data_IF_590200864119
#
_entry.id   IF_590200864119
#
_cell.length_a   1.000
_cell.length_b   1.000
_cell.length_c   1.000
_cell.angle_alpha   90.00
_cell.angle_beta   90.00
_cell.angle_gamma   90.00
#
_symmetry.space_group_name_H-M   'P 1'
#
loop_
_entity.id
_entity.type
_entity.pdbx_description
1 polymer ?
#
# COMPACT_ATOMS: atom_id res chain seq x y z
N UNK A 1 12.00 -5.46 -3.18
CA UNK A 1 13.74 -5.08 -2.77
C UNK A 1 13.49 -4.42 -1.42
N UNK A 2 13.33 -2.85 -2.08
CA UNK A 2 13.48 -1.41 -1.01
C UNK A 2 13.48 -2.16 0.35
N UNK A 3 12.14 -2.75 0.55
CA UNK A 3 11.63 -2.69 1.91
C UNK A 3 12.41 -3.91 2.64
N UNK A 4 13.54 -4.97 2.24
CA UNK A 4 14.64 -5.57 2.49
C UNK A 4 15.73 -5.42 3.28
N UNK A 5 16.14 -4.32 1.54
CA UNK A 5 17.00 -3.08 2.16
C UNK A 5 17.05 -2.38 3.23
N UNK A 6 16.22 -1.69 3.72
CA UNK A 6 15.61 -0.12 4.39
C UNK A 6 15.66 -1.41 6.20
N UNK A 7 14.74 -2.54 6.04
CA UNK A 7 15.02 -3.36 7.02
C UNK A 7 16.22 -3.99 7.75
N UNK A 8 17.34 -4.10 6.63
CA UNK A 8 18.61 -4.59 6.74
C UNK A 8 19.50 -3.34 7.46
N UNK A 9 18.97 -1.86 6.39
CA UNK A 9 20.01 -0.76 6.78
C UNK A 9 19.51 -0.39 8.49
N UNK A 10 18.10 -0.51 9.07
CA UNK A 10 17.95 -0.31 10.04
C UNK A 10 18.60 -1.22 11.08
N UNK A 11 18.68 -2.65 10.75
CA UNK A 11 18.35 -3.44 12.01
C UNK A 11 20.71 -3.44 11.59
N UNK A 12 21.50 -2.80 11.21
CA UNK A 12 22.73 -3.07 11.35
C UNK A 12 23.05 -1.81 11.77
N UNK A 13 22.54 -0.67 11.33
CA UNK A 13 22.57 0.67 12.41
C UNK A 13 22.30 0.18 13.55
N UNK A 14 21.40 -0.35 14.00
CA UNK A 14 21.36 -0.59 15.69
C UNK A 14 22.22 -1.44 16.17
N UNK A 15 22.54 -2.56 14.99
CA UNK A 15 23.49 -3.85 15.45
C UNK A 15 25.49 -2.94 15.66
N UNK A 16 25.25 -1.97 14.53
CA UNK A 16 26.58 -1.48 14.77
C UNK A 16 26.64 -0.07 16.08
N UNK A 17 25.59 0.71 16.32
CA UNK A 17 25.46 1.28 17.50
C UNK A 17 25.83 0.66 18.78
N UNK A 18 25.00 -0.74 18.74
CA UNK A 18 24.73 -1.11 20.26
C UNK A 18 26.03 -2.51 20.58
N UNK A 19 26.99 -2.65 19.37
CA UNK A 19 28.16 -3.47 19.76
C UNK A 19 27.41 -4.54 19.46
N UNK A 20 26.80 -5.06 18.31
CA UNK A 20 25.87 -6.27 18.39
C UNK A 20 26.73 -7.12 16.97
N UNK A 21 26.70 -8.41 16.78
CA UNK A 21 26.95 -8.78 14.88
C UNK A 21 25.41 -8.52 14.20
N UNK A 22 25.48 -7.87 13.38
CA UNK A 22 24.50 -8.04 12.32
C UNK A 22 24.38 -9.61 11.23
N UNK A 23 23.52 -10.02 10.86
CA UNK A 23 23.01 -10.97 10.15
C UNK A 23 21.44 -11.00 9.41
N UNK A 24 21.29 -11.29 8.72
CA UNK A 24 20.20 -11.29 7.77
C UNK A 24 19.50 -12.64 7.01
N UNK A 25 18.14 -12.61 6.92
CA UNK A 25 17.41 -13.56 6.38
C UNK A 25 16.94 -13.46 4.67
N UNK A 26 17.26 -13.81 3.72
CA UNK A 26 17.30 -13.52 2.25
C UNK A 26 16.98 -14.55 1.68
N UNK A 27 15.51 -15.08 1.23
CA UNK A 27 15.68 -16.29 0.09
C UNK A 27 16.69 -16.47 -0.93
N UNK A 28 16.77 -17.78 -1.51
CA UNK A 28 17.89 -17.81 -2.57
C UNK A 28 16.55 -18.24 -3.58
N UNK A 29 15.60 -18.57 -3.75
CA UNK A 29 14.18 -18.45 -4.43
C UNK A 29 13.86 -16.73 -5.36
N UNK A 30 13.42 -16.58 -6.26
CA UNK A 30 13.21 -15.13 -6.91
C UNK A 30 11.98 -15.46 -6.33
N UNK A 31 11.32 -14.29 -5.42
CA UNK A 31 10.06 -13.98 -5.31
C UNK A 31 9.51 -13.24 -6.66
N UNK A 32 9.02 -13.80 -7.12
CA UNK A 32 7.99 -12.94 -8.50
C UNK A 32 6.65 -12.99 -8.06
N UNK A 33 6.08 -12.12 -7.92
CA UNK A 33 4.83 -12.12 -8.28
C UNK A 33 4.17 -11.26 -9.34
N UNK A 34 3.76 -12.13 -9.88
CA UNK A 34 4.11 -12.25 -11.43
C UNK A 34 3.95 -11.17 -12.61
N UNK A 35 3.57 -9.89 -12.23
CA UNK A 35 3.50 -9.05 -13.12
C UNK A 35 3.56 -7.40 -12.06
N UNK A 36 4.08 -7.49 -11.29
CA UNK A 36 4.75 -5.89 -10.22
C UNK A 36 5.59 -5.96 -9.32
N UNK A 37 6.07 -6.82 -8.32
CA UNK A 37 7.06 -7.29 -7.37
C UNK A 37 7.98 -8.16 -7.84
N UNK A 38 9.84 -8.22 -8.14
CA UNK A 38 10.47 -8.56 -8.51
C UNK A 38 11.68 -8.78 -6.88
N UNK A 39 11.76 -9.30 -6.67
CA UNK A 39 12.36 -9.69 -5.64
C UNK A 39 13.70 -10.73 -5.59
N UNK A 40 14.73 -10.16 -6.48
CA UNK A 40 15.76 -11.37 -6.78
C UNK A 40 16.76 -11.30 -5.33
N UNK A 41 17.32 -13.00 -6.04
CA UNK A 41 18.31 -13.47 -4.69
C UNK A 41 19.21 -12.71 -3.73
N UNK A 42 19.44 -12.78 -2.84
CA UNK A 42 20.61 -12.36 -2.34
C UNK A 42 22.40 -12.17 -3.16
N UNK A 43 22.60 -13.48 -3.62
CA UNK A 43 23.66 -13.70 -4.12
C UNK A 43 23.70 -12.96 -5.90
N UNK A 44 22.39 -12.38 -6.13
CA UNK A 44 22.75 -11.17 -7.20
C UNK A 44 22.41 -10.02 -6.55
N UNK A 45 22.65 -9.70 -4.96
CA UNK A 45 22.52 -7.88 -4.92
C UNK A 45 23.76 -7.75 -4.02
N UNK A 46 24.46 -8.85 -3.45
CA UNK A 46 25.54 -8.98 -2.73
C UNK A 46 26.75 -9.50 -2.93
N UNK A 47 27.89 -8.94 -2.53
CA UNK A 47 29.13 -9.93 -2.81
C UNK A 47 29.18 -11.09 -2.05
N UNK A 48 30.11 -11.90 -2.67
CA UNK A 48 30.48 -13.42 -2.06
C UNK A 48 30.79 -13.40 -0.61
N UNK A 49 31.77 -12.46 -0.56
CA UNK A 49 32.18 -11.87 1.23
C UNK A 49 30.98 -11.63 2.22
N UNK A 50 29.82 -10.80 1.13
CA UNK A 50 29.36 -9.98 1.89
C UNK A 50 28.08 -11.22 2.92
N UNK A 51 27.66 -11.65 1.71
CA UNK A 51 27.10 -13.05 1.87
C UNK A 51 27.45 -14.16 2.98
N UNK A 52 29.06 -14.92 3.18
CA UNK A 52 29.74 -15.42 3.79
C UNK A 52 29.52 -14.66 5.42
N UNK A 53 29.84 -13.55 5.69
CA UNK A 53 29.88 -12.87 6.63
C UNK A 53 28.60 -12.87 7.32
N UNK A 54 27.43 -12.43 6.54
CA UNK A 54 25.54 -11.75 7.20
C UNK A 54 24.42 -12.70 7.04
N UNK A 55 25.08 -13.36 5.92
CA UNK A 55 23.99 -14.40 5.53
C UNK A 55 23.33 -15.28 7.12
N UNK A 56 21.94 -15.89 7.02
CA UNK A 56 22.03 -16.98 8.41
C UNK A 56 21.18 -17.66 7.58
N UNK A 57 21.11 -17.54 6.31
CA UNK A 57 20.65 -18.42 5.76
C UNK A 57 18.76 -18.08 5.08
N UNK A 58 18.03 -19.12 4.44
CA UNK A 58 16.97 -18.39 4.03
C UNK A 58 16.02 -18.21 5.03
N UNK A 59 15.91 -19.10 6.54
CA UNK A 59 15.39 -18.92 7.27
C UNK A 59 15.99 -18.78 8.65
N UNK A 60 15.51 -18.05 9.95
CA UNK A 60 16.23 -18.89 11.27
C UNK A 60 15.14 -19.13 11.95
N UNK A 61 15.48 -19.67 12.67
CA UNK A 61 14.49 -20.59 14.18
C UNK A 61 14.07 -19.48 14.68
N UNK A 62 13.39 -18.81 14.62
CA UNK A 62 12.50 -17.70 15.31
C UNK A 62 11.95 -18.00 16.52
N UNK A 63 12.02 -19.16 17.20
CA UNK A 63 11.83 -18.83 18.78
C UNK A 63 12.90 -19.32 19.62
N UNK A 64 14.55 -18.84 18.28
CA UNK A 64 15.35 -17.99 19.78
C UNK A 64 15.74 -17.10 19.59
N UNK A 65 15.28 -16.32 18.85
CA UNK A 65 15.28 -14.66 18.76
C UNK A 65 13.83 -14.27 19.26
N UNK A 66 14.21 -13.07 20.35
CA UNK A 66 13.50 -12.27 20.51
C UNK A 66 13.03 -11.40 19.38
N UNK A 67 11.71 -10.54 19.40
CA UNK A 67 11.12 -9.53 18.51
C UNK A 67 11.75 -8.10 18.80
N UNK A 68 12.61 -7.26 17.82
CA UNK A 68 12.83 -6.11 17.94
C UNK A 68 12.09 -5.16 17.95
N UNK A 69 11.00 -4.77 18.77
CA UNK A 69 9.84 -3.53 18.69
C UNK A 69 10.19 -2.21 19.76
N UNK A 70 8.99 -1.82 20.03
CA UNK A 70 9.00 -0.43 21.19
C UNK A 70 8.93 -0.57 21.94
N UNK A 71 9.11 -1.68 22.58
CA UNK A 71 9.01 -2.46 24.20
C UNK A 71 10.51 -3.27 24.65
N UNK A 72 10.90 -3.34 23.55
CA UNK A 72 12.57 -3.87 23.51
C UNK A 72 13.17 -2.98 23.54
N UNK A 73 12.83 -1.90 22.58
CA UNK A 73 14.10 -0.72 22.46
C UNK A 73 13.24 0.73 23.93
N UNK A 74 12.82 0.01 25.05
CA UNK A 74 12.28 1.50 25.17
C UNK A 74 12.82 1.29 27.03
N UNK A 75 14.19 0.85 27.52
CA UNK A 75 14.57 0.62 28.63
C UNK A 75 15.44 -0.20 29.48
N UNK A 76 15.46 -1.57 28.85
CA UNK A 76 16.72 -2.64 29.36
C UNK A 76 17.53 -3.01 28.34
N UNK A 77 18.69 -3.52 28.55
CA UNK A 77 19.68 -3.54 27.96
C UNK A 77 19.06 -4.89 26.90
N UNK A 78 19.71 -5.05 25.26
CA UNK A 78 19.33 -6.26 24.87
C UNK A 78 19.96 -7.22 25.21
N UNK A 79 20.95 -6.76 25.65
CA UNK A 79 21.77 -8.12 25.97
C UNK A 79 21.73 -8.96 27.20
N UNK A 80 20.71 -8.46 28.25
CA UNK A 80 20.18 -8.86 29.77
C UNK A 80 19.14 -9.54 29.23
N UNK A 81 17.98 -8.55 28.43
CA UNK A 81 16.89 -9.12 27.82
C UNK A 81 17.11 -10.82 27.31
N UNK A 82 18.27 -10.44 26.68
CA UNK A 82 18.83 -12.18 25.42
C UNK A 82 19.14 -13.04 26.61
N UNK A 83 20.49 -12.28 27.68
CA UNK A 83 20.86 -13.65 28.64
C UNK A 83 19.39 -14.09 29.32
N UNK A 84 18.62 -13.48 30.16
CA UNK A 84 17.59 -13.73 30.79
C UNK A 84 16.63 -14.83 29.95
N UNK A 85 16.05 -14.37 28.89
CA UNK A 85 15.39 -15.29 27.91
C UNK A 85 15.85 -16.33 27.17
N UNK A 86 17.29 -16.52 27.21
CA UNK A 86 18.45 -17.91 26.55
C UNK A 86 18.34 -17.38 25.14
N UNK A 87 17.79 -15.89 24.59
CA UNK A 87 17.77 -15.74 23.73
C UNK A 87 19.03 -15.67 22.40
N UNK A 88 19.01 -15.98 21.23
CA UNK A 88 20.39 -15.75 20.45
C UNK A 88 20.60 -14.40 19.94
N UNK A 89 19.80 -13.37 19.84
CA UNK A 89 19.44 -11.85 19.66
C UNK A 89 18.42 -11.81 19.41
N UNK A 90 18.10 -10.84 18.26
CA UNK A 90 16.73 -9.84 18.27
C UNK A 90 16.79 -9.91 16.67
N UNK A 91 15.34 -10.03 16.25
CA UNK A 91 14.80 -10.03 14.76
C UNK A 91 14.30 -8.72 14.30
N UNK A 92 14.57 -7.75 14.23
CA UNK A 92 14.33 -6.57 13.20
C UNK A 92 13.41 -6.64 11.78
N UNK A 93 12.21 -7.14 12.11
CA UNK A 93 11.23 -6.82 10.73
C UNK A 93 10.34 -5.71 10.50
N UNK A 94 10.52 -4.83 11.42
CA UNK A 94 10.07 -3.12 11.13
C UNK A 94 11.12 -2.41 10.27
N UNK A 95 10.10 -1.97 9.31
CA UNK A 95 11.33 -1.08 8.57
C UNK A 95 11.19 0.57 9.09
N UNK A 96 10.70 1.16 10.31
CA UNK A 96 10.24 2.21 10.97
C UNK A 96 10.95 1.89 12.40
N UNK A 97 11.62 0.56 12.73
CA UNK A 97 12.24 0.68 14.21
C UNK A 97 12.88 1.56 14.66
N UNK A 98 13.51 2.21 13.86
CA UNK A 98 14.34 3.39 14.47
C UNK A 98 12.97 4.49 14.70
N UNK A 99 12.00 4.62 14.44
CA UNK A 99 11.11 5.64 14.97
C UNK A 99 10.58 5.13 16.32
N UNK A 100 10.93 3.86 16.85
CA UNK A 100 11.10 3.16 18.48
C UNK A 100 12.03 3.91 18.83
N UNK A 101 13.01 4.18 18.55
CA UNK A 101 14.43 4.41 19.04
C UNK A 101 14.18 5.52 20.10
N UNK A 102 14.43 5.81 21.63
CA UNK A 102 14.15 6.54 22.46
C UNK A 102 15.64 7.42 23.56
N UNK A 103 16.40 6.41 22.46
CA UNK A 103 17.90 6.88 22.72
C UNK A 103 18.12 8.62 22.28
N UNK A 104 19.33 9.31 22.30
CA UNK A 104 19.66 10.44 21.44
C UNK A 104 20.35 9.81 20.11
N UNK A 105 19.47 10.18 19.10
CA UNK A 105 19.76 10.04 17.86
C UNK A 105 21.14 10.62 16.92
N UNK A 106 21.70 11.47 17.68
CA UNK A 106 23.05 11.68 17.05
C UNK A 106 23.61 10.58 17.68
N UNK A 107 23.73 9.78 18.58
CA UNK A 107 24.70 8.25 18.30
C UNK A 107 24.27 7.56 17.70
N UNK A 108 23.62 7.48 16.80
CA UNK A 108 22.92 6.06 16.02
C UNK A 108 23.98 6.66 14.86
N UNK A 109 24.68 5.13 14.48
CA UNK A 109 25.59 5.33 13.58
C UNK A 109 24.68 5.68 12.02
N UNK A 110 25.17 6.81 11.04
CA UNK A 110 24.73 7.10 9.75
C UNK A 110 23.78 6.01 9.40
N UNK A 111 22.25 6.04 8.98
CA UNK A 111 21.49 4.91 8.15
C UNK A 111 22.22 4.98 6.81
N UNK A 112 22.14 6.32 6.35
CA UNK A 112 22.82 6.38 5.08
C UNK A 112 24.32 5.75 4.83
N UNK A 113 25.00 6.08 5.64
CA UNK A 113 26.52 5.31 5.78
C UNK A 113 26.23 3.55 6.00
N UNK A 114 25.36 3.24 6.82
CA UNK A 114 24.94 2.06 6.76
C UNK A 114 24.75 1.38 5.74
N UNK A 115 24.35 1.91 4.54
CA UNK A 115 23.86 0.93 3.47
C UNK A 115 24.59 1.10 2.50
N UNK A 116 25.13 1.97 2.50
CA UNK A 116 26.57 2.65 1.41
C UNK A 116 27.72 1.46 1.79
N UNK A 117 27.59 1.16 2.98
CA UNK A 117 28.55 0.09 3.66
C UNK A 117 28.39 -1.40 3.19
N UNK A 118 27.06 -1.28 2.96
CA UNK A 118 26.90 -2.68 2.23
C UNK A 118 27.84 -3.32 1.29
N UNK A 119 28.36 -4.63 0.96
CA UNK A 119 29.15 -5.00 0.21
C UNK A 119 28.43 -5.63 -1.35
N UNK A 120 28.00 -4.92 -1.99
CA UNK A 120 26.63 -5.09 -3.27
C UNK A 120 27.79 -5.91 -4.03
N UNK A 121 26.59 -7.05 -5.11
CA UNK A 121 27.39 -7.20 -6.12
C UNK A 121 28.26 -6.49 -7.30
N UNK A 122 29.15 -7.28 -7.68
CA UNK A 122 30.20 -6.48 -8.98
C UNK A 122 28.96 -5.62 -10.02
N UNK A 123 27.88 -6.44 -10.58
CA UNK A 123 26.86 -6.24 -11.00
C UNK A 123 25.91 -4.89 -10.70
N UNK A 124 25.59 -4.85 -9.35
CA UNK A 124 25.22 -3.57 -8.59
C UNK A 124 25.84 -2.34 -8.61
N UNK A 125 27.18 -2.72 -8.03
CA UNK A 125 28.27 -1.71 -8.10
C UNK A 125 28.48 -0.75 -9.90
N UNK A 126 28.33 -1.29 -10.37
CA UNK A 126 28.41 -1.19 -12.14
C UNK A 126 27.37 -0.17 -12.42
N UNK A 127 25.90 -0.63 -12.10
CA UNK A 127 24.29 -0.06 -12.15
C UNK A 127 24.60 1.02 -11.30
N UNK A 128 25.37 1.36 -10.09
CA UNK A 128 25.57 2.43 -9.48
C UNK A 128 26.53 3.29 -10.13
N UNK A 129 27.85 3.12 -10.04
CA UNK A 129 28.60 3.61 -11.03
C UNK A 129 28.10 4.25 -12.56
N UNK A 130 27.67 3.79 -12.97
CA UNK A 130 27.03 4.15 -14.41
C UNK A 130 26.26 5.09 -13.85
N UNK A 131 25.07 5.46 -13.00
CA UNK A 131 24.36 6.60 -12.40
C UNK A 131 25.18 7.40 -12.22
N UNK A 132 26.38 6.96 -11.73
CA UNK A 132 27.13 8.34 -10.68
C UNK A 132 28.16 8.88 -12.14
N UNK A 133 28.20 8.59 -13.42
CA UNK A 133 29.02 8.96 -14.37
C UNK A 133 27.77 9.82 -15.50
N UNK A 134 26.74 9.70 -15.28
CA UNK A 134 25.71 10.41 -15.89
C UNK A 134 26.04 11.68 -15.26
N UNK A 135 25.57 12.64 -16.35
CA UNK A 135 25.60 14.34 -16.26
C UNK A 135 24.66 15.16 -16.26
N UNK A 136 24.13 15.27 -14.94
CA UNK A 136 22.97 16.56 -15.23
C UNK A 136 23.61 17.61 -15.45
N UNK A 137 22.71 18.75 -16.58
CA UNK A 137 22.90 19.56 -16.63
C UNK A 137 22.51 21.39 -16.34
N UNK A 138 21.79 20.63 -15.06
CA UNK A 138 21.30 21.29 -14.41
C UNK A 138 21.09 20.81 -13.06
N UNK A 139 21.08 21.67 -11.63
CA UNK A 139 19.88 21.16 -10.91
C UNK A 139 19.21 20.17 -10.85
N UNK A 140 18.53 18.69 -9.96
CA UNK A 140 17.44 18.27 -10.33
C UNK A 140 16.80 17.86 -8.84
N UNK A 141 15.76 17.88 -9.43
CA UNK A 141 14.88 17.27 -8.58
C UNK A 141 14.22 16.21 -8.78
N UNK A 142 14.60 14.74 -8.18
CA UNK A 142 13.50 13.86 -8.54
C UNK A 142 11.92 14.04 -8.38
N UNK A 143 11.38 13.48 -9.54
CA UNK A 143 9.89 13.13 -9.31
C UNK A 143 9.65 11.36 -9.19
N UNK A 144 8.99 10.39 -8.11
CA UNK A 144 8.78 9.12 -7.72
C UNK A 144 7.49 8.92 -8.16
N UNK A 145 6.88 8.76 -9.21
CA UNK A 145 5.50 8.17 -9.56
C UNK A 145 5.40 7.00 -9.27
N UNK A 146 5.10 6.35 -8.01
CA UNK A 146 4.25 5.13 -8.03
C UNK A 146 2.82 4.78 -8.42
N UNK A 147 3.30 3.46 -9.05
CA UNK A 147 2.01 3.27 -9.85
C UNK A 147 1.74 1.64 -9.65
N UNK A 148 2.30 0.69 -10.51
CA UNK A 148 2.59 -0.55 -10.02
C UNK A 148 0.92 -1.38 -9.83
N UNK A 149 1.14 -2.75 -8.62
CA UNK A 149 -0.55 -2.69 -8.16
C UNK A 149 -0.88 -1.95 -7.54
N UNK A 150 -1.00 -0.57 -7.07
CA UNK A 150 -1.44 0.03 -6.21
C UNK A 150 -2.54 0.91 -7.25
N UNK A 151 -2.29 1.25 -8.72
CA UNK A 151 -2.80 2.00 -9.17
C UNK A 151 -3.40 0.91 -10.53
N UNK A 152 -2.69 0.10 -11.27
CA UNK A 152 -3.06 -1.05 -11.99
C UNK A 152 -2.99 -1.94 -11.59
N UNK A 153 -3.04 -2.35 -10.29
CA UNK A 153 -3.79 -3.67 -9.45
C UNK A 153 -4.90 -3.78 -8.78
N UNK A 154 -4.62 -5.38 -7.98
CA UNK A 154 -5.77 -5.43 -7.04
C UNK A 154 -5.99 -4.38 -5.62
N UNK A 155 -4.96 -3.60 -5.31
CA UNK A 155 -4.36 -2.74 -4.13
C UNK A 155 -5.20 -1.47 -4.65
N UNK A 156 -5.17 -0.88 -5.53
CA UNK A 156 -6.27 0.10 -5.90
C UNK A 156 -7.60 0.26 -4.98
N UNK A 157 -8.39 -0.81 -5.20
CA UNK A 157 -9.85 -0.71 -4.18
C UNK A 157 -9.57 -0.72 -2.74
N UNK A 158 -8.21 -1.01 -2.48
CA UNK A 158 -7.99 -1.11 -0.69
C UNK A 158 -7.90 0.61 -0.25
N UNK A 159 -7.94 1.43 -1.31
CA UNK A 159 -7.75 2.93 -0.55
C UNK A 159 -6.57 3.35 -0.10
N UNK A 160 -6.37 2.81 1.04
CA UNK A 160 -5.15 3.40 2.13
C UNK A 160 -3.63 3.36 1.73
N UNK A 161 -3.41 2.65 0.80
CA UNK A 161 -2.40 2.41 -0.43
C UNK A 161 -2.44 4.01 -1.37
N UNK A 162 -3.08 4.87 -1.08
CA UNK A 162 -3.58 5.70 -1.87
C UNK A 162 -2.31 6.90 -1.65
N UNK A 163 -1.50 7.30 -0.42
CA UNK A 163 -0.70 7.99 0.10
C UNK A 163 0.88 7.64 -0.50
N UNK A 164 0.83 6.13 -0.93
CA UNK A 164 1.98 5.59 -2.06
C UNK A 164 2.23 6.30 -3.06
N UNK A 165 1.54 7.10 -3.60
CA UNK A 165 1.04 7.28 -4.93
C UNK A 165 1.17 8.77 -4.64
N UNK A 166 2.01 9.87 -5.20
CA UNK A 166 1.40 10.69 -6.41
C UNK A 166 0.87 10.46 -7.54
N UNK A 167 -0.51 10.96 -7.64
CA UNK A 167 -1.23 10.74 -8.79
C UNK A 167 -0.27 11.31 -10.01
N UNK A 168 -0.40 10.71 -10.72
CA UNK A 168 0.41 11.64 -12.38
C UNK A 168 -0.14 12.44 -12.86
N UNK A 169 -1.76 12.93 -12.53
CA UNK A 169 -2.47 14.18 -12.64
C UNK A 169 -1.64 15.61 -11.95
N UNK A 170 -1.69 14.75 -11.12
CA UNK A 170 -0.58 16.37 -10.26
C UNK A 170 0.45 16.59 -10.61
N UNK A 171 1.21 15.49 -11.63
CA UNK A 171 3.17 15.57 -11.87
C UNK A 171 3.08 17.19 -12.56
N UNK A 172 1.93 17.44 -13.80
CA UNK A 172 2.58 18.77 -14.22
C UNK A 172 2.02 19.96 -13.22
N UNK A 173 1.73 20.27 -12.56
CA UNK A 173 2.10 21.35 -11.22
C UNK A 173 3.16 21.20 -10.42
N UNK A 174 3.47 19.97 -10.03
CA UNK A 174 4.57 19.67 -9.45
C UNK A 174 6.03 20.02 -10.08
N UNK A 175 5.76 19.85 -11.34
CA UNK A 175 7.06 19.76 -12.40
C UNK A 175 7.17 21.23 -12.40
N UNK A 176 5.80 22.16 -13.07
CA UNK A 176 6.30 23.67 -13.18
C UNK A 176 6.26 24.11 -12.02
N UNK A 177 5.86 24.01 -10.61
CA UNK A 177 6.79 24.50 -9.44
C UNK A 177 8.39 24.23 -9.10
N UNK A 178 8.96 23.22 -9.09
CA UNK A 178 10.09 22.58 -9.46
C UNK A 178 10.87 23.33 -10.32
N UNK A 179 10.51 23.51 -11.45
CA UNK A 179 10.97 24.37 -12.50
C UNK A 179 10.95 25.80 -11.87
N UNK A 180 9.99 26.38 -11.62
CA UNK A 180 9.91 28.02 -10.91
C UNK A 180 10.98 28.52 -9.86
N UNK A 181 11.42 27.10 -8.86
CA UNK A 181 12.56 27.20 -8.13
C UNK A 181 14.04 26.26 -8.63
N UNK A 182 14.25 26.76 -9.62
CA UNK A 182 15.40 26.72 -10.62
C UNK A 182 15.95 25.07 -10.82
N UNK A 183 14.76 24.25 -10.55
CA UNK A 183 15.46 22.79 -10.83
C UNK A 183 14.56 22.01 -12.15
N UNK A 184 15.23 21.37 -12.61
CA UNK A 184 14.97 20.04 -14.08
C UNK A 184 13.78 19.18 -12.75
N UNK A 185 13.23 18.47 -13.38
CA UNK A 185 12.54 17.46 -12.96
C UNK A 185 13.09 15.99 -13.84
N UNK A 186 13.72 14.95 -12.98
CA UNK A 186 14.18 13.61 -13.05
C UNK A 186 12.55 12.72 -12.72
N UNK A 187 11.61 12.70 -13.57
CA UNK A 187 10.60 11.09 -13.64
C UNK A 187 11.34 10.14 -13.85
N UNK A 188 10.73 9.18 -12.76
CA UNK A 188 10.65 7.84 -12.53
C UNK A 188 9.25 6.99 -12.08
N UNK A 189 8.96 6.18 -12.83
CA UNK A 189 7.83 5.31 -12.50
C UNK A 189 7.64 4.09 -13.11
N UNK A 190 6.75 3.61 -13.19
CA UNK A 190 6.65 1.97 -13.66
C UNK A 190 6.00 2.16 -14.95
N UNK A 191 4.87 3.38 -15.09
CA UNK A 191 3.65 2.88 -16.10
C UNK A 191 4.34 4.18 -17.38
N UNK A 192 5.00 3.36 -18.16
CA UNK A 192 5.90 4.16 -19.22
C UNK A 192 5.08 5.17 -20.43
N UNK A 193 4.02 4.58 -21.10
CA UNK A 193 3.19 5.45 -21.80
C UNK A 193 2.81 6.82 -20.76
N UNK A 194 2.39 7.07 -19.37
CA UNK A 194 2.55 8.55 -18.75
C UNK A 194 3.35 9.21 -18.82
N UNK A 195 4.73 7.98 -18.18
CA UNK A 195 5.88 9.05 -18.21
C UNK A 195 6.53 10.05 -19.76
N UNK A 196 5.96 9.02 -20.57
CA UNK A 196 6.49 9.98 -21.84
C UNK A 196 5.30 10.61 -22.40
N UNK A 197 4.05 10.81 -21.94
CA UNK A 197 3.13 12.02 -22.10
C UNK A 197 3.30 13.14 -21.17
N UNK A 198 3.66 12.51 -19.88
CA UNK A 198 4.71 13.86 -18.88
C UNK A 198 5.72 14.71 -19.43
N UNK A 199 6.67 13.39 -20.09
CA UNK A 199 8.13 14.16 -20.80
C UNK A 199 7.94 15.45 -21.90
N UNK A 200 6.94 14.80 -22.75
CA UNK A 200 6.18 15.81 -23.75
C UNK A 200 5.82 16.75 -23.66
N UNK A 201 5.05 16.70 -22.71
CA UNK A 201 4.03 17.83 -21.85
C UNK A 201 4.66 18.98 -21.44
N UNK A 202 5.59 18.70 -20.70
CA UNK A 202 6.49 19.39 -18.94
C UNK A 202 7.90 19.72 -19.60
N UNK A 203 8.18 18.94 -20.33
CA UNK A 203 10.02 18.80 -20.56
C UNK A 203 10.51 18.40 -19.57
N UNK A 204 10.13 17.64 -18.58
CA UNK A 204 11.15 16.40 -18.05
C UNK A 204 11.71 15.49 -18.83
N UNK A 205 12.89 15.70 -18.10
CA UNK A 205 13.22 14.01 -18.58
C UNK A 205 13.27 12.34 -18.00
N UNK A 206 13.40 11.92 -18.35
CA UNK A 206 12.97 10.24 -17.82
C UNK A 206 14.79 9.47 -17.38
N UNK A 207 14.36 8.79 -16.73
CA UNK A 207 15.97 7.74 -16.78
C UNK A 207 16.49 7.18 -17.78
N UNK A 208 15.18 6.88 -18.72
CA UNK A 208 15.91 6.46 -19.92
C UNK A 208 16.97 7.61 -21.02
N UNK A 209 16.59 8.67 -20.56
CA UNK A 209 17.86 9.91 -21.28
C UNK A 209 19.11 9.14 -20.55
N UNK A 210 19.34 9.11 -19.35
CA UNK A 210 20.57 8.61 -18.90
C UNK A 210 20.84 7.04 -19.00
N UNK A 211 20.36 6.21 -19.91
CA UNK A 211 20.32 5.00 -20.09
C UNK A 211 19.64 3.91 -19.22
N UNK A 212 18.68 4.48 -18.49
CA UNK A 212 17.85 3.23 -17.92
C UNK A 212 17.57 2.08 -18.19
N UNK A 213 17.38 2.53 -19.89
CA UNK A 213 16.97 0.97 -20.50
C UNK A 213 17.78 -0.17 -21.18
N UNK A 214 19.40 0.53 -21.08
CA UNK A 214 20.41 -0.26 -20.99
C UNK A 214 20.21 -1.99 -20.16
N UNK A 215 19.49 -1.64 -19.10
CA UNK A 215 19.37 -2.68 -17.96
C UNK A 215 18.45 -4.00 -18.29
N UNK A 216 18.53 -4.82 -19.02
CA UNK A 216 17.70 -5.54 -19.29
C UNK A 216 17.08 -6.15 -17.61
N UNK A 217 18.22 -7.03 -16.70
CA UNK A 217 17.50 -7.02 -15.38
C UNK A 217 17.24 -5.79 -14.58
N UNK A 218 15.73 -5.96 -14.09
CA UNK A 218 14.75 -5.14 -13.50
C UNK A 218 15.52 -4.94 -12.00
N UNK A 219 16.58 -5.55 -11.39
CA UNK A 219 17.27 -5.26 -10.17
C UNK A 219 18.05 -4.41 -10.47
N UNK A 220 19.00 -4.62 -11.49
CA UNK A 220 20.15 -3.61 -12.01
C UNK A 220 19.53 -2.23 -12.45
N UNK A 221 18.50 -2.39 -13.22
CA UNK A 221 17.80 -1.13 -13.40
C UNK A 221 17.81 -0.35 -12.10
N UNK A 222 16.88 -1.26 -11.24
CA UNK A 222 16.53 -0.38 -10.02
C UNK A 222 17.54 0.46 -9.28
N UNK A 223 18.28 -0.43 -9.43
CA UNK A 223 19.60 0.34 -8.55
C UNK A 223 20.39 1.24 -9.13
N UNK A 224 20.37 1.77 -10.48
CA UNK A 224 21.05 2.84 -11.38
C UNK A 224 19.88 3.37 -11.09
N UNK A 225 18.71 3.49 -11.54
CA UNK A 225 17.00 4.62 -10.87
C UNK A 225 17.57 4.98 -9.86
N UNK A 226 17.71 4.55 -8.29
CA UNK A 226 17.85 4.82 -7.23
C UNK A 226 19.34 5.32 -7.61
N UNK A 227 19.96 5.43 -7.62
CA UNK A 227 21.47 5.92 -7.53
C UNK A 227 20.80 7.37 -8.48
N UNK A 228 20.84 7.55 -9.55
CA UNK A 228 20.16 8.47 -10.30
C UNK A 228 19.54 9.47 -9.55
N UNK A 229 18.43 9.15 -8.55
CA UNK A 229 17.89 9.78 -7.79
C UNK A 229 18.50 10.26 -6.49
N UNK A 230 19.22 9.41 -6.05
CA UNK A 230 20.10 9.70 -4.79
C UNK A 230 20.94 11.31 -5.29
N UNK A 231 21.22 11.52 -6.59
CA UNK A 231 22.38 12.37 -7.11
C UNK A 231 21.41 13.40 -7.41
N UNK A 232 20.08 13.51 -7.18
CA UNK A 232 18.93 14.91 -7.03
C UNK A 232 19.09 15.41 -5.73
N UNK A 233 19.25 17.02 -5.81
CA UNK A 233 18.90 17.70 -4.83
C UNK A 233 18.00 17.59 -4.08
N UNK A 234 16.76 17.28 -4.30
CA UNK A 234 15.65 16.47 -3.52
C UNK A 234 14.99 15.12 -4.07
N UNK A 235 13.88 14.58 -3.53
CA UNK A 235 13.58 13.39 -4.20
C UNK A 235 11.69 13.83 -3.57
N UNK A 236 10.87 14.12 -4.87
CA UNK A 236 9.49 14.04 -3.77
C UNK A 236 8.94 12.79 -4.69
N UNK A 237 8.19 12.27 -3.59
CA UNK A 237 7.48 10.93 -3.60
C UNK A 237 6.04 10.72 -2.48
N UNK A 238 5.17 9.87 -2.58
CA UNK A 238 4.37 9.12 -2.16
C UNK A 238 5.58 8.41 -0.74
N UNK A 239 4.59 7.55 -0.22
CA UNK A 239 5.20 6.54 1.09
C UNK A 239 5.94 5.22 0.64
N UNK A 240 6.43 5.41 -0.60
CA UNK A 240 7.24 4.98 -1.41
C UNK A 240 8.62 4.13 -0.65
N UNK A 241 9.01 3.11 -0.04
CA UNK A 241 10.20 2.55 0.23
C UNK A 241 11.22 2.73 -0.94
N UNK A 242 10.90 2.43 -2.29
CA UNK A 242 12.19 2.69 -3.06
C UNK A 242 12.69 4.04 -3.16
N UNK A 243 11.76 5.23 -2.88
CA UNK A 243 12.00 6.44 -2.82
C UNK A 243 13.11 6.55 -1.08
N UNK A 244 12.53 6.09 -0.42
CA UNK A 244 12.88 6.42 0.78
C UNK A 244 14.80 5.40 0.66
N UNK A 245 14.99 4.28 0.15
CA UNK A 245 15.89 3.49 -0.34
C UNK A 245 17.14 4.86 -1.34
N UNK A 246 16.62 5.36 -2.27
CA UNK A 246 17.53 6.50 -2.65
C UNK A 246 17.62 7.69 -2.25
N UNK A 247 16.65 8.33 -1.21
CA UNK A 247 17.29 9.27 0.02
C UNK A 247 17.98 8.88 0.71
N UNK A 248 18.08 7.75 1.51
CA UNK A 248 19.38 7.20 2.36
C UNK A 248 20.90 6.61 1.45
N UNK A 249 20.51 6.21 0.13
CA UNK A 249 22.14 5.98 -0.31
C UNK A 249 22.51 7.25 -0.94
N UNK A 250 21.92 8.62 -0.97
CA UNK A 250 22.62 10.03 -1.78
C UNK A 250 21.98 10.45 -0.57
N UNK A 251 21.89 10.47 0.72
CA UNK A 251 21.89 11.39 2.05
C UNK A 251 20.74 12.94 1.55
N UNK A 252 20.07 12.49 0.53
CA UNK A 252 19.37 13.89 0.24
C UNK A 252 17.77 13.50 0.46
N UNK A 253 16.96 14.86 1.10
CA UNK A 253 15.91 15.25 1.59
C UNK A 253 14.78 14.26 0.73
N UNK A 254 13.73 13.34 1.51
CA UNK A 254 12.57 12.89 0.75
C UNK A 254 11.23 13.85 1.22
N UNK A 255 10.70 14.17 0.22
CA UNK A 255 9.52 15.39 0.37
C UNK A 255 8.41 14.57 -0.39
N UNK A 256 7.10 14.79 0.34
CA UNK A 256 5.65 14.71 0.14
C UNK A 256 5.36 15.92 -0.69
N UNK A 257 4.31 15.43 -1.56
CA UNK A 257 3.77 16.37 -2.50
C UNK A 257 2.81 17.69 -1.82
N UNK A 258 2.83 16.90 -0.37
CA UNK A 258 2.02 17.95 0.76
C UNK A 258 3.19 19.22 0.77
N UNK A 259 4.41 18.93 0.82
CA UNK A 259 5.36 20.23 1.09
C UNK A 259 5.33 21.20 -0.38
N UNK A 260 4.33 21.18 -1.36
CA UNK A 260 4.19 21.75 -2.69
C UNK A 260 2.82 22.52 -2.22
N UNK A 261 1.92 21.16 -2.32
CA UNK A 261 0.31 21.86 -2.61
C UNK A 261 -0.11 21.13 -1.28
N UNK A 262 -1.14 21.74 -0.40
CA UNK A 262 -2.05 20.89 0.91
C UNK A 262 -2.76 20.38 0.04
N UNK A 263 -3.96 19.59 1.06
CA UNK A 263 -4.34 18.31 0.37
C UNK A 263 -5.83 18.77 -0.68
N UNK A 264 -6.24 19.88 0.08
CA UNK A 264 -7.65 20.42 -0.93
C UNK A 264 -6.95 21.15 -2.23
N UNK A 265 -5.31 21.86 -1.95
CA UNK A 265 -5.32 22.45 -3.44
C UNK A 265 -4.56 21.39 -3.90
N UNK A 266 -3.97 20.35 -3.89
CA UNK A 266 -3.85 19.12 -4.67
C UNK A 266 -5.01 18.61 -5.50
N UNK A 267 -6.16 18.81 -4.32
CA UNK A 267 -7.21 18.21 -5.50
C UNK A 267 -7.64 19.06 -6.29
N UNK A 268 -7.89 20.34 -6.23
CA UNK A 268 -8.60 21.10 -7.18
C UNK A 268 -7.47 20.42 -8.36
N UNK A 269 -6.70 21.23 -8.34
CA UNK A 269 -5.68 20.98 -9.52
C UNK A 269 -5.52 19.52 -9.88
N UNK A 270 -6.11 18.50 -9.41
CA UNK A 270 -6.03 17.05 -9.95
C UNK A 270 -7.40 16.67 -10.88
N UNK A 271 -8.54 17.91 -10.67
CA UNK A 271 -9.70 18.11 -10.80
C UNK A 271 -9.89 19.02 -12.02
N UNK A 272 -8.93 19.91 -11.74
CA UNK A 272 -8.62 21.02 -13.39
C UNK A 272 -8.41 20.54 -14.17
N UNK A 273 -6.69 19.80 -14.03
CA UNK A 273 -6.18 18.85 -15.11
C UNK A 273 -6.88 17.64 -15.66
N UNK A 274 -7.62 16.87 -15.39
CA UNK A 274 -8.86 16.02 -15.55
C UNK A 274 -9.71 16.51 -16.36
N UNK A 275 -10.36 17.26 -16.17
CA UNK A 275 -11.95 18.26 -16.96
C UNK A 275 -11.09 18.44 -18.17
N UNK A 276 -9.70 19.43 -18.52
CA UNK A 276 -9.14 19.12 -19.32
C UNK A 276 -8.39 18.05 -20.71
N UNK A 277 -7.85 16.89 -19.44
CA UNK A 277 -6.86 16.38 -20.45
C UNK A 277 -7.09 14.46 -19.84
N UNK A 278 -8.42 14.41 -18.95
CA UNK A 278 -8.80 13.12 -19.16
C UNK A 278 -8.17 12.26 -19.82
N UNK A 279 -8.19 12.20 -21.29
CA UNK A 279 -8.42 11.65 -22.41
C UNK A 279 -6.88 10.90 -22.64
N UNK A 280 -5.68 11.59 -21.79
CA UNK A 280 -4.22 11.90 -22.23
C UNK A 280 -3.71 10.86 -21.68
N UNK A 281 -4.62 10.74 -19.88
CA UNK A 281 -3.90 9.94 -19.51
C UNK A 281 -4.49 8.10 -19.55
N UNK A 282 -3.69 7.32 -19.24
CA UNK A 282 -4.86 5.81 -18.93
C UNK A 282 -5.74 5.49 -18.22
N UNK A 283 -7.13 5.32 -18.37
CA UNK A 283 -8.14 5.16 -17.98
C UNK A 283 -7.64 5.27 -16.20
N UNK A 284 -7.40 4.06 -15.62
CA UNK A 284 -6.44 3.90 -14.46
C UNK A 284 -5.76 4.88 -13.72
N UNK A 285 -5.07 5.57 -14.50
CA UNK A 285 -4.25 6.61 -14.07
C UNK A 285 -5.17 8.18 -13.73
N UNK A 286 -6.01 7.97 -14.54
CA UNK A 286 -7.62 9.21 -14.60
C UNK A 286 -7.96 8.95 -13.67
N UNK A 287 -8.60 7.65 -13.04
CA UNK A 287 -9.01 7.22 -12.05
C UNK A 287 -8.65 7.03 -10.70
N UNK A 288 -7.53 6.82 -11.15
CA UNK A 288 -6.86 7.61 -9.52
C UNK A 288 -6.46 8.62 -9.23
N UNK A 289 -6.60 9.84 -10.07
CA UNK A 289 -6.38 11.00 -10.01
C UNK A 289 -8.00 11.38 -9.20
N UNK A 290 -9.14 11.48 -9.29
CA UNK A 290 -10.40 11.04 -9.20
C UNK A 290 -10.45 11.04 -7.89
N UNK A 291 -9.72 9.47 -7.71
CA UNK A 291 -9.90 8.56 -5.99
C UNK A 291 -9.18 9.83 -5.07
N UNK A 292 -7.71 10.11 -5.71
CA UNK A 292 -6.88 11.08 -4.66
C UNK A 292 -6.89 12.36 -4.31
N UNK A 293 -8.58 13.01 -5.82
CA UNK A 293 -8.96 13.97 -5.16
C UNK A 293 -9.80 13.86 -4.19
N UNK A 294 -10.61 12.76 -4.19
CA UNK A 294 -11.72 12.91 -3.31
C UNK A 294 -11.31 12.04 -1.59
N UNK A 295 -10.32 11.23 -1.54
CA UNK A 295 -9.75 11.02 -0.51
C UNK A 295 -8.97 11.79 0.14
N UNK A 296 -8.26 13.02 -0.50
CA UNK A 296 -8.04 14.69 0.22
C UNK A 296 -8.64 15.20 0.40
N UNK A 297 -9.73 15.57 0.10
CA UNK A 297 -11.48 16.22 0.39
C UNK A 297 -12.48 15.57 1.09
N UNK A 298 -12.40 14.20 1.18
CA UNK A 298 -13.76 13.18 1.75
C UNK A 298 -14.09 13.71 2.95
N UNK A 299 -13.79 14.57 4.12
CA UNK A 299 -14.00 14.65 5.46
C UNK A 299 -14.80 16.19 4.94
N UNK A 300 -14.52 17.09 4.52
CA UNK A 300 -15.18 18.30 3.67
C UNK A 300 -15.98 18.45 2.17
N UNK A 301 -15.87 17.41 1.67
CA UNK A 301 -16.85 17.43 0.18
C UNK A 301 -18.02 17.35 0.75
N UNK A 302 -19.25 17.81 -0.09
CA UNK A 302 -20.23 17.68 -0.05
C UNK A 302 -21.08 16.38 -0.90
N UNK A 303 -21.72 15.44 -0.10
CA UNK A 303 -21.57 14.23 -0.89
C UNK A 303 -22.70 14.35 -2.31
N UNK A 304 -23.29 15.37 -2.61
CA UNK A 304 -23.44 15.25 -3.92
C UNK A 304 -22.22 15.63 -4.77
N UNK A 305 -21.24 16.24 -4.50
CA UNK A 305 -19.64 16.58 -5.42
C UNK A 305 -18.86 15.36 -5.22
N UNK A 306 -18.76 14.62 -4.20
CA UNK A 306 -18.48 13.06 -3.58
C UNK A 306 -19.26 12.03 -5.07
N UNK A 307 -20.44 11.97 -5.11
CA UNK A 307 -20.72 11.03 -5.92
C UNK A 307 -20.71 11.79 -7.54
N UNK A 308 -20.34 12.75 -7.99
CA UNK A 308 -19.41 13.15 -9.23
C UNK A 308 -18.63 12.78 -9.75
N UNK A 309 -17.26 13.31 -8.85
CA UNK A 309 -16.45 12.49 -8.67
C UNK A 309 -15.95 11.22 -8.86
N UNK A 310 -16.67 10.23 -7.60
CA UNK A 310 -16.67 9.11 -7.96
C UNK A 310 -17.41 8.41 -8.31
N UNK A 311 -18.08 9.01 -9.94
CA UNK A 311 -19.04 8.34 -10.67
C UNK A 311 -17.94 8.80 -11.87
N UNK A 312 -17.48 9.71 -11.64
CA UNK A 312 -16.07 9.59 -12.93
C UNK A 312 -14.90 8.57 -12.85
N UNK A 313 -14.57 8.71 -11.46
CA UNK A 313 -13.68 7.57 -11.75
C UNK A 313 -13.67 6.12 -11.65
N UNK A 314 -15.29 5.27 -11.46
CA UNK A 314 -16.14 4.69 -11.43
C UNK A 314 -16.50 3.80 -13.30
N UNK A 315 -16.66 5.05 -14.06
CA UNK A 315 -16.82 5.08 -15.16
C UNK A 315 -15.58 4.61 -15.91
N UNK A 316 -14.22 5.16 -15.49
CA UNK A 316 -12.81 4.87 -15.97
C UNK A 316 -12.37 3.48 -15.11
N UNK A 317 -12.59 3.11 -14.42
CA UNK A 317 -12.47 1.98 -13.31
C UNK A 317 -13.57 1.18 -13.10
N UNK A 318 -14.49 0.46 -13.53
CA UNK A 318 -15.53 -0.16 -13.21
C UNK A 318 -15.37 -1.31 -12.02
N UNK A 319 -14.01 -1.82 -12.37
CA UNK A 319 -13.54 -2.84 -11.90
C UNK A 319 -13.39 -2.61 -10.27
N UNK A 320 -13.42 -1.55 -9.42
CA UNK A 320 -12.96 -1.37 -8.65
C UNK A 320 -14.13 -0.89 -7.91
N UNK A 321 -14.76 -1.97 -6.83
CA UNK A 321 -15.72 -2.06 -6.10
C UNK A 321 -16.10 -0.78 -4.94
N UNK A 322 -14.83 -0.55 -5.21
CA UNK A 322 -13.94 1.12 -3.74
C UNK A 322 -15.33 1.92 -3.93
N UNK A 323 -15.19 2.39 -5.23
CA UNK A 323 -15.82 3.44 -5.55
C UNK A 323 -17.39 3.47 -5.42
N UNK A 324 -17.78 1.80 -5.73
CA UNK A 324 -19.42 1.96 -5.28
C UNK A 324 -19.72 2.00 -3.91
N UNK A 325 -18.91 1.54 -2.77
CA UNK A 325 -19.14 1.96 -1.55
C UNK A 325 -18.87 3.17 -1.17
N UNK A 326 -18.24 3.91 -1.66
CA UNK A 326 -18.21 5.28 -1.09
C UNK A 326 -19.10 6.22 -1.71
N UNK A 327 -19.94 5.78 -3.09
CA UNK A 327 -21.09 6.91 -3.42
C UNK A 327 -22.19 5.89 -2.57
N UNK A 328 -22.21 4.82 -2.30
CA UNK A 328 -23.56 4.16 -0.89
C UNK A 328 -23.23 4.91 -0.17
N UNK A 329 -22.15 4.99 0.46
CA UNK A 329 -21.84 6.07 2.13
C UNK A 329 -21.89 7.48 1.32
N UNK A 330 -21.98 7.93 0.27
CA UNK A 330 -22.69 9.50 0.34
C UNK A 330 -23.70 9.60 -0.08
N UNK A 331 -24.71 8.42 -0.54
CA UNK A 331 -26.29 8.44 -0.44
C UNK A 331 -26.50 8.45 0.51
N UNK A 332 -26.34 7.65 1.95
CA UNK A 332 -26.25 7.32 2.88
C UNK A 332 -26.37 8.23 3.73
N UNK A 333 -24.83 9.08 4.10
CA UNK A 333 -24.99 10.60 4.60
C UNK A 333 -26.19 11.17 4.50
N UNK A 334 -26.68 11.91 3.64
CA UNK A 334 -28.05 12.49 3.01
C UNK A 334 -29.18 11.55 3.10
N UNK A 335 -28.88 10.42 3.67
CA UNK A 335 -30.31 10.14 4.05
C UNK A 335 -30.99 9.61 2.72
N UNK A 336 -30.63 9.79 1.80
CA UNK A 336 -30.89 8.94 0.37
C UNK A 336 -30.44 7.49 0.18
N UNK A 337 -31.21 6.53 1.18
CA UNK A 337 -30.89 5.46 1.30
C UNK A 337 -31.44 4.34 0.38
N UNK A 338 -32.42 5.15 -0.86
CA UNK A 338 -32.99 4.68 -1.86
C UNK A 338 -31.73 4.19 -3.30
N UNK A 339 -31.52 5.53 -2.71
CA UNK A 339 -29.88 5.76 -4.24
C UNK A 339 -28.86 4.60 -3.55
N UNK A 340 -28.51 5.04 -2.32
CA UNK A 340 -27.29 3.69 -2.20
C UNK A 340 -27.62 2.43 -2.42
N UNK A 341 -28.90 1.98 -1.75
CA UNK A 341 -29.34 0.40 -1.81
C UNK A 341 -29.41 0.27 -3.24
N UNK A 342 -29.53 0.52 -4.10
CA UNK A 342 -29.66 0.35 -5.99
C UNK A 342 -28.05 0.23 -6.17
N UNK A 343 -27.41 0.94 -5.64
CA UNK A 343 -25.87 1.24 -5.97
C UNK A 343 -25.34 -0.59 -5.22
N UNK A 344 -25.66 -0.56 -3.99
CA UNK A 344 -25.15 -2.12 -3.48
C UNK A 344 -25.31 -2.72 -3.96
N UNK A 345 -27.18 -2.98 -4.51
CA UNK A 345 -27.37 -4.24 -5.13
C UNK A 345 -27.01 -4.15 -6.63
N UNK A 346 -27.02 -3.38 -7.25
CA UNK A 346 -26.53 -3.67 -8.71
C UNK A 346 -24.89 -4.45 -8.44
N UNK A 347 -24.18 -3.56 -7.81
CA UNK A 347 -22.83 -4.41 -7.25
C UNK A 347 -22.92 -5.90 -6.86
N UNK A 348 -23.19 -6.16 -6.13
CA UNK A 348 -23.63 -7.46 -5.13
C UNK A 348 -24.21 -8.25 -6.27
N UNK A 349 -25.30 -8.13 -6.90
CA UNK A 349 -25.38 -9.40 -8.27
C UNK A 349 -25.02 -9.42 -9.14
N UNK A 350 -23.74 -7.79 -9.60
CA UNK A 350 -23.28 -8.47 -10.46
C UNK A 350 -22.13 -9.70 -10.05
N UNK A 351 -21.86 -9.32 -8.91
CA UNK A 351 -20.14 -10.03 -8.15
C UNK A 351 -20.69 -11.50 -7.75
N UNK A 352 -21.99 -11.79 -7.31
CA UNK A 352 -22.59 -12.87 -7.27
C UNK A 352 -23.13 -13.65 -8.75
N UNK A 353 -23.24 -12.67 -9.41
CA UNK A 353 -23.78 -13.42 -10.82
C UNK A 353 -22.44 -14.23 -11.55
N UNK A 354 -21.18 -13.00 -11.48
CA UNK A 354 -19.73 -13.34 -11.83
C UNK A 354 -19.06 -14.46 -11.01
N UNK A 355 -19.47 -14.90 -9.51
CA UNK A 355 -18.99 -15.66 -8.59
C UNK A 355 -19.91 -15.92 -7.57
N UNK A 356 -21.02 -16.82 -7.52
CA UNK A 356 -21.71 -17.47 -6.58
C UNK A 356 -21.52 -17.63 -4.99
N UNK A 357 -20.45 -16.93 -4.62
CA UNK A 357 -19.61 -17.11 -3.55
C UNK A 357 -19.88 -15.78 -2.45
N UNK A 358 -20.05 -16.42 -0.68
CA UNK A 358 -19.76 -15.04 -0.07
C UNK A 358 -18.89 -15.49 0.85
N UNK A 359 -18.32 -14.65 1.25
CA UNK A 359 -18.27 -12.82 0.78
C UNK A 359 -18.26 -12.47 -0.60
N UNK A 360 -18.72 -11.75 -0.82
CA UNK A 360 -18.77 -10.88 -1.93
C UNK A 360 -17.14 -9.86 -1.75
N UNK A 361 -16.72 -9.32 -3.22
CA UNK A 361 -15.66 -8.74 -3.16
C UNK A 361 -16.00 -7.45 -2.57
N UNK A 362 -17.42 -6.90 -2.67
CA UNK A 362 -17.54 -5.59 -1.88
C UNK A 362 -17.72 -5.48 -0.55
N UNK A 363 -18.09 -6.88 0.10
CA UNK A 363 -18.37 -7.67 1.68
C UNK A 363 -16.61 -7.46 1.96
N UNK A 364 -16.11 -8.05 1.32
CA UNK A 364 -14.12 -8.21 2.07
C UNK A 364 -13.86 -7.01 2.10
N UNK A 365 -14.31 -5.75 0.85
CA UNK A 365 -13.48 -4.71 1.10
C UNK A 365 -13.97 -4.03 2.69
N UNK A 366 -15.37 -4.31 3.21
CA UNK A 366 -15.99 -3.53 4.49
C UNK A 366 -15.96 -4.71 5.70
N UNK A 367 -14.98 -5.92 5.50
CA UNK A 367 -14.76 -6.77 6.77
C UNK A 367 -13.05 -6.97 6.59
N UNK A 368 -12.47 -7.33 5.72
CA UNK A 368 -10.94 -7.47 5.55
C UNK A 368 -9.73 -6.32 6.09
N UNK A 369 -9.69 -6.79 7.21
CA UNK A 369 -8.34 -5.56 7.74
C UNK A 369 -7.06 -5.86 6.77
N UNK A 370 -6.40 -4.41 6.55
CA UNK A 370 -4.68 -4.11 6.06
C UNK A 370 -4.46 -3.56 6.94
N UNK A 371 -3.08 -3.90 7.47
CA UNK A 371 -2.42 -3.25 8.32
C UNK A 371 -2.90 -3.47 9.84
N UNK A 372 -3.90 -4.33 10.10
CA UNK A 372 -4.70 -4.08 11.23
C UNK A 372 -5.57 -2.81 11.63
N UNK A 373 -6.31 -2.53 10.30
CA UNK A 373 -7.11 -1.19 10.07
C UNK A 373 -8.07 -1.91 9.05
N UNK A 374 -9.63 -0.95 8.94
CA UNK A 374 -10.56 -1.26 8.25
C UNK A 374 -10.63 -0.28 6.85
N UNK A 375 -10.27 -0.46 5.98
CA UNK A 375 -10.39 0.53 4.88
C UNK A 375 -11.84 1.75 4.81
N UNK A 376 -12.31 1.13 5.34
CA UNK A 376 -14.12 1.68 5.17
C UNK A 376 -14.19 1.96 7.03
N UNK A 377 -13.85 2.28 7.68
CA UNK A 377 -14.30 2.13 9.45
C UNK A 377 -14.71 3.62 9.24
N UNK A 378 -14.60 4.71 8.55
CA UNK A 378 -15.23 5.64 9.08
C UNK A 378 -16.76 6.03 7.93
N UNK A 379 -17.11 4.79 7.32
CA UNK A 379 -18.23 4.43 6.65
C UNK A 379 -19.43 3.88 7.54
N UNK A 380 -18.80 3.01 8.39
CA UNK A 380 -19.41 2.22 8.83
C UNK A 380 -20.99 2.44 9.47
N UNK A 381 -21.05 3.45 10.07
CA UNK A 381 -21.94 3.91 11.32
C UNK A 381 -23.28 4.48 9.50
N UNK A 382 -22.94 4.29 8.64
CA UNK A 382 -23.80 5.45 7.34
C UNK A 382 -24.26 3.96 6.86
N UNK A 383 -23.66 2.65 6.78
CA UNK A 383 -24.59 1.61 6.72
C UNK A 383 -25.09 0.79 7.84
N UNK A 384 -24.57 1.04 9.14
CA UNK A 384 -26.03 0.63 9.90
C UNK A 384 -27.14 1.56 9.85
N UNK A 385 -27.20 2.69 9.62
CA UNK A 385 -28.27 3.50 10.12
C UNK A 385 -29.13 3.11 8.45
N UNK A 386 -28.54 2.68 7.42
CA UNK A 386 -29.06 2.24 6.83
C UNK A 386 -29.78 1.30 6.36
N UNK A 387 -28.94 -0.15 7.18
CA UNK A 387 -29.51 -0.95 7.49
C UNK A 387 -31.41 -1.24 8.17
N UNK A 388 -30.96 0.03 9.38
CA UNK A 388 -32.08 0.14 10.61
C UNK A 388 -33.38 0.74 9.97
N UNK A 389 -32.77 1.49 8.77
CA UNK A 389 -33.77 1.78 7.49
C UNK A 389 -34.64 1.45 6.94
N UNK A 390 -34.43 -0.20 7.02
CA UNK A 390 -35.03 -1.36 6.69
C UNK A 390 -34.68 -1.43 4.88
N UNK A 391 -33.09 -1.18 4.75
CA UNK A 391 -32.40 -1.59 3.17
C UNK A 391 -31.63 -2.83 3.27
N UNK A 392 -32.30 -4.05 2.66
CA UNK A 392 -31.53 -5.19 2.69
C UNK A 392 -30.28 -5.56 2.32
N UNK A 393 -29.91 -4.92 1.57
CA UNK A 393 -28.21 -4.90 0.98
C UNK A 393 -27.58 -4.13 1.82
N UNK A 394 -28.05 -3.10 2.00
CA UNK A 394 -27.39 -2.15 3.10
C UNK A 394 -27.12 -3.06 4.70
N UNK A 395 -28.97 -3.51 5.27
CA UNK A 395 -28.09 -4.70 6.22
C UNK A 395 -27.36 -5.94 5.52
N UNK A 396 -27.17 -6.38 4.58
CA UNK A 396 -26.17 -7.89 4.11
C UNK A 396 -24.97 -7.03 4.92
N UNK A 397 -24.60 -5.46 4.01
CA UNK A 397 -23.28 -5.56 4.62
C UNK A 397 -22.71 -4.83 6.34
N UNK A 398 -23.82 -4.66 6.76
CA UNK A 398 -23.80 -3.75 7.59
C UNK A 398 -23.36 -5.56 8.90
N UNK A 399 -24.68 -6.05 8.57
CA UNK A 399 -24.34 -7.52 9.26
C UNK A 399 -23.12 -8.26 9.19
N UNK A 400 -22.19 -8.36 7.89
CA UNK A 400 -20.53 -8.50 7.59
C UNK A 400 -19.90 -7.67 8.68
N UNK A 401 -20.17 -6.35 8.42
CA UNK A 401 -19.15 -5.75 9.59
C UNK A 401 -19.06 -5.15 10.81
N UNK A 402 -20.72 -6.15 11.44
CA UNK A 402 -20.88 -6.26 12.52
C UNK A 402 -19.96 -7.39 13.33
N UNK A 403 -20.12 -8.62 12.13
CA UNK A 403 -19.60 -9.95 12.44
C UNK A 403 -18.01 -9.99 12.60
N UNK A 404 -17.34 -9.42 11.30
CA UNK A 404 -16.13 -9.25 11.56
C UNK A 404 -15.24 -8.20 11.76
N UNK A 405 -16.00 -6.94 12.02
CA UNK A 405 -15.15 -5.39 12.55
C UNK A 405 -16.04 -5.29 14.16
N UNK A 406 -16.55 -5.85 14.89
CA UNK A 406 -17.20 -5.73 16.53
C UNK A 406 -16.94 -6.75 16.86
N UNK A 407 -16.79 -8.01 16.21
CA UNK A 407 -16.90 -9.24 16.69
C UNK A 407 -18.58 -9.69 17.31
N UNK A 408 -19.40 -8.73 16.86
CA UNK A 408 -20.52 -8.94 17.29
C UNK A 408 -21.84 -9.92 17.06
N UNK A 409 -22.07 -10.82 16.83
CA UNK A 409 -22.48 -12.31 16.52
C UNK A 409 -23.76 -11.71 16.41
N UNK A 410 -24.43 -11.37 17.91
CA UNK A 410 -26.20 -11.51 17.91
C UNK A 410 -26.49 -10.36 17.09
N UNK A 411 -26.32 -8.97 17.22
CA UNK A 411 -26.41 -8.22 16.29
C UNK A 411 -26.32 -8.43 15.02
N UNK A 412 -25.22 -9.41 14.32
CA UNK A 412 -25.17 -9.26 12.70
C UNK A 412 -25.88 -10.61 12.26
N UNK A 413 -26.50 -11.24 13.27
CA UNK A 413 -27.46 -11.99 12.90
C UNK A 413 -29.26 -11.16 12.66
N UNK A 414 -29.16 -10.69 13.62
CA UNK A 414 -30.39 -10.11 13.78
C UNK A 414 -30.46 -8.95 12.38
N UNK A 415 -29.22 -8.66 12.01
CA UNK A 415 -29.33 -7.36 11.26
C UNK A 415 -29.82 -8.52 9.80
N UNK A 416 -29.10 -9.53 9.54
CA UNK A 416 -28.78 -10.60 8.46
C UNK A 416 -30.64 -11.22 8.53
N UNK A 417 -31.53 -11.34 9.45
CA UNK A 417 -32.52 -11.73 9.95
C UNK A 417 -33.43 -10.79 8.86
N UNK A 418 -33.08 -9.27 9.47
CA UNK A 418 -34.09 -8.55 8.76
C UNK A 418 -33.89 -8.29 7.42
N UNK A 419 -32.46 -8.25 7.17
CA UNK A 419 -32.29 -7.89 5.27
C UNK A 419 -33.23 -9.72 4.18
N UNK A 420 -33.10 -10.85 5.35
CA UNK A 420 -33.76 -11.71 4.63
C UNK A 420 -35.45 -11.19 4.27
N UNK A 421 -35.91 -11.07 5.89
CA UNK A 421 -37.46 -10.31 5.69
C UNK A 421 -37.82 -9.55 4.67
N UNK A 422 -37.00 -8.72 4.58
CA UNK A 422 -37.63 -7.63 3.64
C UNK A 422 -37.24 -7.71 2.02
N UNK A 423 -36.83 -9.09 1.53
CA UNK A 423 -36.68 -9.89 0.70
C UNK A 423 -36.49 -11.35 0.74
N UNK A 424 -37.40 -12.12 1.17
CA UNK A 424 -37.50 -13.55 0.98
C UNK A 424 -36.78 -14.49 0.12
N UNK A 425 -36.94 -13.78 -1.17
CA UNK A 425 -36.64 -14.13 -2.47
C UNK A 425 -35.46 -14.10 -2.82
N UNK A 426 -34.41 -13.14 -1.98
CA UNK A 426 -33.27 -13.22 -2.92
C UNK A 426 -32.34 -13.73 -2.23
N UNK A 427 -31.92 -14.48 -3.58
CA UNK A 427 -30.61 -15.68 -3.09
C UNK A 427 -29.49 -14.68 -2.26
N UNK A 428 -28.94 -13.80 -2.88
CA UNK A 428 -27.73 -13.26 -1.84
C UNK A 428 -28.27 -13.16 -0.69
N UNK A 429 -29.61 -12.64 0.09
CA UNK A 429 -29.21 -11.93 1.19
C UNK A 429 -29.67 -13.59 1.94
N UNK A 430 -29.95 -14.44 1.46
CA UNK A 430 -30.24 -15.66 2.29
C UNK A 430 -28.84 -16.72 2.37
N UNK A 431 -28.03 -16.10 1.48
CA UNK A 431 -26.48 -16.75 1.40
C UNK A 431 -25.72 -16.29 2.13
N UNK A 432 -25.90 -14.71 2.81
CA UNK A 432 -25.37 -13.98 3.72
C UNK A 432 -25.73 -14.15 4.79
N UNK A 433 -27.16 -14.43 5.51
CA UNK A 433 -27.50 -14.55 6.45
C UNK A 433 -26.83 -15.88 6.69
N UNK A 434 -26.91 -17.06 6.20
CA UNK A 434 -26.08 -18.29 6.25
C UNK A 434 -24.89 -18.29 6.46
N UNK A 435 -24.02 -17.55 5.97
CA UNK A 435 -21.97 -17.06 6.18
C UNK A 435 -22.32 -16.34 7.44
N UNK A 436 -23.49 -15.46 7.72
CA UNK A 436 -23.20 -14.92 9.42
C UNK A 436 -23.38 -16.06 10.46
N UNK A 437 -24.59 -16.92 9.99
CA UNK A 437 -24.90 -18.28 11.10
C UNK A 437 -23.71 -18.94 10.89
N UNK A 438 -22.77 -19.38 10.14
CA UNK A 438 -21.00 -19.73 10.46
C UNK A 438 -20.52 -19.13 10.96
N UNK A 439 -20.60 -18.30 11.56
CA UNK A 439 -19.36 -17.39 12.13
C UNK A 439 -17.93 -17.06 12.08
N UNK A 440 -17.45 -15.98 12.42
CA UNK A 440 -15.60 -15.95 11.69
C UNK A 440 -14.97 -17.06 11.56
N UNK A 441 -14.29 -17.47 10.74
CA UNK A 441 -13.22 -18.18 10.40
C UNK A 441 -12.42 -17.91 10.67
N UNK A 442 -12.00 -19.18 11.76
CA UNK A 442 -10.36 -19.32 12.51
C UNK A 442 -9.52 -18.75 11.29
N UNK A 443 -8.24 -17.31 12.17
CA UNK A 443 -7.66 -16.64 11.55
C UNK A 443 -6.20 -17.43 11.07
N UNK A 444 -5.92 -18.53 12.38
CA UNK A 444 -5.06 -19.28 12.50
C UNK A 444 -5.21 -20.67 13.00
N UNK A 445 -4.46 -21.97 13.18
CA UNK A 445 -4.75 -23.26 13.32
C UNK A 445 -5.32 -24.35 12.16
N UNK A 446 -4.73 -25.66 12.15
CA UNK A 446 -4.93 -26.15 11.11
C UNK A 446 -6.46 -26.84 11.70
N UNK A 447 -6.15 -27.30 12.99
CA UNK A 447 -7.63 -27.62 13.97
C UNK A 447 -8.57 -27.15 13.52
N UNK A 448 -8.35 -26.09 14.07
CA UNK A 448 -9.55 -24.74 14.71
C UNK A 448 -10.16 -24.94 13.31
N UNK A 449 -9.21 -24.73 12.38
CA UNK A 449 -10.30 -24.52 10.82
C UNK A 449 -10.57 -25.80 10.06
N UNK A 450 -10.57 -26.45 10.82
CA UNK A 450 -10.98 -28.00 10.41
C UNK A 450 -12.18 -28.28 11.29
N UNK A 451 -12.14 -27.92 12.35
CA UNK A 451 -13.16 -27.98 13.52
C UNK A 451 -14.42 -27.09 13.09
N UNK A 452 -13.93 -25.97 12.49
CA UNK A 452 -14.89 -25.04 12.23
C UNK A 452 -15.38 -25.53 10.72
N UNK A 453 -14.95 -26.46 10.08
CA UNK A 453 -15.60 -26.72 8.75
C UNK A 453 -16.46 -27.80 9.00
N UNK A 454 -15.96 -28.81 10.24
CA UNK A 454 -16.53 -30.01 10.44
C UNK A 454 -17.94 -29.40 11.37
N UNK A 455 -18.19 -28.47 11.84
CA UNK A 455 -19.29 -28.03 12.42
C UNK A 455 -20.27 -27.68 11.08
N UNK A 456 -19.32 -26.80 10.25
CA UNK A 456 -20.32 -26.34 8.93
C UNK A 456 -20.91 -27.39 8.50
N UNK A 457 -20.01 -28.88 7.65
CA UNK A 457 -20.86 -29.58 7.30
C UNK A 457 -21.92 -30.66 8.27
N UNK A 458 -21.90 -30.62 9.64
CA UNK A 458 -22.87 -31.12 10.82
C UNK A 458 -23.87 -30.16 10.44
N UNK A 459 -23.80 -28.78 10.34
CA UNK A 459 -25.42 -28.07 10.36
C UNK A 459 -25.58 -28.46 9.13
N UNK A 460 -25.49 -29.14 7.77
CA UNK A 460 -25.95 -29.30 6.55
C UNK A 460 -27.03 -30.40 6.80
N UNK A 461 -26.84 -31.19 7.75
CA UNK A 461 -27.76 -32.29 8.01
C UNK A 461 -29.16 -31.66 9.03
N UNK A 462 -28.96 -30.18 9.35
CA UNK A 462 -30.11 -29.51 10.34
C UNK A 462 -31.01 -28.75 9.80
N UNK A 463 -30.70 -28.69 8.29
CA UNK A 463 -31.47 -27.27 8.00
C UNK A 463 -32.77 -28.00 6.94
#
# INVERSE_FOLDING_TARGET
MGGRLLAMANAKTLADTFGHRFGFTWNRKVVADKAFHVVDIADKVFSPDFIERHWLGERVKASKFGILDAAALGGRSLGEVAQEKKLRGWICDDFRILSHFRGDQARLVGQSETLRSFDFSAAVKGAIDAANQSRFLQPMAALHLRSGDIVHGKHRATLIFAGKVIPSTLAPAVISRLSSMGMATLLIGQHRPTLDYLKAETGAVLTSDFGADAFEDETLKAFFEMALMARCRQIYSGSSIYAEIASLMGDVPLMRAAALFDAPRAAEIILDELKHRQADYHPREAAFGYQAAFLATEDKIAPGQAREVLNKAHALDPENDAYALKIASACFRERDYASGEAVLKAVMIRQFRDRPKIPLTIMRLLGDTVFGRYPFAGDFEVFLAAAEAGYPYAAACSAWILQQARADQRQALAVADRAVKADPSDKILRKVKRRILQGRKPSSGLVAKARWRIAWLRGLGAA
#
